data_IF_419473659305
#
_entry.id   IF_419473659305
#
_cell.length_a   1.000
_cell.length_b   1.000
_cell.length_c   1.000
_cell.angle_alpha   90.00
_cell.angle_beta   90.00
_cell.angle_gamma   90.00
#
_symmetry.space_group_name_H-M   'P 1'
#
loop_
_entity.id
_entity.type
_entity.pdbx_description
1 polymer ?
#
# COMPACT_ATOMS: atom_id res chain seq x y z
N UNK A 1 -9.30 -6.86 -10.56
CA UNK A 1 -9.78 -7.97 -9.40
C UNK A 1 -11.39 -7.89 -9.16
N UNK A 2 -12.13 -8.91 -9.18
CA UNK A 2 -13.93 -8.68 -9.04
C UNK A 2 -14.22 -9.39 -8.19
N UNK A 3 -13.63 -10.22 -7.20
CA UNK A 3 -14.18 -10.62 -5.62
C UNK A 3 -13.40 -10.38 -4.69
N UNK A 4 -13.95 -9.98 -3.97
CA UNK A 4 -13.39 -9.59 -2.05
C UNK A 4 -12.68 -10.59 -1.63
N UNK A 5 -12.55 -12.07 -2.13
CA UNK A 5 -11.79 -13.24 -1.84
C UNK A 5 -10.36 -12.93 -2.09
N UNK A 6 -10.79 -12.48 -3.91
CA UNK A 6 -9.42 -12.36 -4.73
C UNK A 6 -8.76 -11.28 -4.05
N UNK A 7 -9.14 -10.21 -3.60
CA UNK A 7 -8.88 -9.30 -3.00
C UNK A 7 -7.25 -9.33 -1.50
N UNK A 8 -8.71 -9.98 -0.81
CA UNK A 8 -7.31 -10.74 0.25
C UNK A 8 -6.35 -11.41 0.08
N UNK A 9 -6.33 -12.01 -1.03
CA UNK A 9 -5.52 -12.99 -1.42
C UNK A 9 -3.85 -12.46 -1.94
N UNK A 10 -4.66 -11.48 -2.80
CA UNK A 10 -3.71 -10.81 -3.89
C UNK A 10 -2.83 -9.63 -2.41
N UNK A 11 -3.51 -9.18 -1.32
CA UNK A 11 -2.88 -8.33 -0.31
C UNK A 11 -2.39 -9.09 0.48
N UNK A 12 -2.23 -9.99 0.60
CA UNK A 12 -1.57 -11.44 1.46
C UNK A 12 -0.20 -11.44 0.77
N UNK A 13 -0.36 -12.00 -0.73
CA UNK A 13 0.66 -12.05 -1.69
C UNK A 13 1.57 -10.80 -1.71
N UNK A 14 1.43 -9.80 -1.97
CA UNK A 14 1.78 -8.42 -1.95
C UNK A 14 2.83 -8.03 -0.30
N UNK A 15 1.75 -8.15 0.87
CA UNK A 15 2.59 -7.87 2.13
C UNK A 15 3.88 -8.41 2.66
N UNK A 16 3.83 -9.81 1.80
CA UNK A 16 4.78 -10.71 1.85
C UNK A 16 6.02 -10.09 0.94
N UNK A 17 5.70 -9.86 -0.77
CA UNK A 17 6.64 -9.37 -1.26
C UNK A 17 7.13 -8.06 -0.41
N UNK A 18 6.53 -7.08 0.47
CA UNK A 18 7.41 -6.08 0.66
C UNK A 18 7.70 -6.27 2.32
N UNK A 19 8.12 -8.34 2.41
CA UNK A 19 8.91 -8.85 3.71
C UNK A 19 8.10 -8.26 5.06
N UNK A 20 6.76 -8.26 4.92
CA UNK A 20 5.84 -8.35 6.19
C UNK A 20 5.31 -9.48 6.69
N UNK A 21 4.83 -10.01 7.68
CA UNK A 21 4.62 -11.00 7.90
C UNK A 21 2.70 -10.79 8.09
N UNK A 22 2.24 -9.67 9.13
CA UNK A 22 1.07 -8.81 9.38
C UNK A 22 0.74 -7.88 9.33
N UNK A 23 -0.54 -7.01 8.96
CA UNK A 23 -0.97 -5.96 8.81
C UNK A 23 -0.91 -5.08 10.42
N UNK A 24 -0.62 -4.17 10.54
CA UNK A 24 -0.32 -3.42 11.65
C UNK A 24 -1.97 -2.86 11.49
N UNK A 25 -2.50 -2.42 12.97
CA UNK A 25 -3.88 -2.28 13.43
C UNK A 25 -4.17 -0.67 12.45
N UNK A 26 -5.42 -1.07 11.48
CA UNK A 26 -6.00 0.03 10.46
C UNK A 26 -5.27 0.19 9.04
N UNK A 27 -4.39 -0.75 8.91
CA UNK A 27 -3.48 -0.63 7.75
C UNK A 27 -4.65 -1.52 6.59
N UNK A 28 -5.15 -2.91 7.00
CA UNK A 28 -5.97 -3.43 6.05
C UNK A 28 -7.29 -2.82 5.71
N UNK A 29 -7.73 -2.70 6.38
CA UNK A 29 -8.79 -2.15 6.23
C UNK A 29 -8.93 -0.84 5.18
N UNK A 30 -7.83 -0.05 5.78
CA UNK A 30 -7.40 1.23 4.93
C UNK A 30 -6.62 0.54 3.32
N UNK A 31 -6.50 -0.51 3.01
CA UNK A 31 -5.68 -0.59 1.72
C UNK A 31 -7.05 -1.46 0.93
N UNK A 32 -7.86 -1.73 1.94
CA UNK A 32 -9.19 -2.48 1.07
C UNK A 32 -9.79 -1.21 0.25
N UNK A 33 -10.23 -0.09 1.57
CA UNK A 33 -10.90 0.88 0.77
C UNK A 33 -10.12 1.72 -0.58
N UNK A 34 -8.87 1.63 -0.60
CA UNK A 34 -8.39 1.90 -1.81
C UNK A 34 -8.55 1.30 -2.60
N UNK A 35 -8.54 0.34 -2.39
CA UNK A 35 -8.74 -0.97 -3.50
C UNK A 35 -10.11 -1.46 -4.54
N UNK A 36 -10.77 -0.41 -3.24
CA UNK A 36 -12.08 -0.55 -3.84
C UNK A 36 -12.69 1.14 -4.12
N UNK A 37 -11.62 1.92 -4.83
CA UNK A 37 -11.75 3.21 -4.79
C UNK A 37 -12.15 4.09 -3.99
N UNK A 38 -12.20 3.70 -2.64
CA UNK A 38 -12.66 5.09 -1.95
C UNK A 38 -11.73 5.83 -1.33
N UNK A 39 -12.03 6.74 -1.15
CA UNK A 39 -10.87 7.72 -0.79
C UNK A 39 -10.94 7.70 0.87
N UNK A 40 -9.92 7.87 1.68
CA UNK A 40 -9.54 7.63 3.10
C UNK A 40 -8.62 8.45 3.42
N UNK A 41 -9.21 8.94 4.72
CA UNK A 41 -7.92 9.30 5.84
C UNK A 41 -7.62 8.81 6.75
N UNK A 42 -6.30 8.19 6.94
CA UNK A 42 -5.81 7.66 7.72
C UNK A 42 -4.65 8.22 8.62
N UNK A 43 -5.00 8.22 10.20
CA UNK A 43 -3.92 8.81 10.43
C UNK A 43 -3.16 7.91 11.63
N UNK A 44 -1.98 8.01 11.58
CA UNK A 44 -0.81 7.21 11.98
C UNK A 44 -0.09 7.87 12.42
N UNK A 45 0.83 7.23 13.62
CA UNK A 45 1.48 7.58 14.58
C UNK A 45 3.00 7.58 13.52
N UNK A 46 4.41 8.47 13.54
CA UNK A 46 5.40 7.98 13.23
C UNK A 46 6.32 6.52 13.16
N UNK A 47 6.46 5.76 11.93
CA UNK A 47 7.05 4.56 12.55
C UNK A 47 5.56 3.15 12.37
N UNK A 48 4.80 3.75 12.45
CA UNK A 48 3.35 3.02 12.26
C UNK A 48 3.18 2.06 11.03
N UNK A 49 3.69 2.13 9.91
CA UNK A 49 4.00 1.43 8.80
C UNK A 49 2.78 2.27 7.62
N UNK A 50 3.09 3.83 7.77
CA UNK A 50 1.85 4.77 6.73
C UNK A 50 2.21 4.06 5.44
N UNK A 51 4.03 3.99 4.61
CA UNK A 51 4.15 3.80 3.95
C UNK A 51 3.51 2.79 3.16
N UNK A 52 3.20 1.75 3.34
CA UNK A 52 2.62 0.05 3.20
C UNK A 52 1.11 0.86 2.91
N UNK A 53 0.46 1.44 3.43
CA UNK A 53 -1.25 1.93 3.00
C UNK A 53 -1.11 2.63 1.41
N UNK A 54 -0.19 3.14 0.92
CA UNK A 54 0.44 3.61 -0.21
C UNK A 54 0.61 3.07 -1.33
N UNK A 55 1.62 2.11 -0.96
CA UNK A 55 2.71 1.59 -1.80
C UNK A 55 2.07 -0.47 -2.04
N UNK A 56 1.48 -0.86 -0.97
CA UNK A 56 0.79 -2.03 -1.60
C UNK A 56 -0.38 -1.52 -2.48
N UNK A 57 -1.86 -0.95 -2.28
CA UNK A 57 -2.48 -0.58 -3.16
C UNK A 57 -1.84 -0.03 -4.80
N UNK A 58 -0.59 0.61 -4.72
CA UNK A 58 -0.33 1.28 -6.02
C UNK A 58 0.39 -0.23 -6.75
N UNK A 59 1.57 -0.88 -5.78
CA UNK A 59 1.74 -2.33 -6.61
C UNK A 59 0.68 -2.84 -7.15
N UNK A 60 -0.28 -3.31 -6.68
CA UNK A 60 -1.62 -3.65 -6.89
C UNK A 60 -2.75 -3.22 -8.51
N UNK A 61 -2.60 -1.79 -8.21
CA UNK A 61 -2.92 -1.02 -9.58
C UNK A 61 -2.34 -1.10 -10.44
N UNK A 62 -0.96 -1.33 -10.16
CA UNK A 62 0.28 -1.49 -11.15
C UNK A 62 -0.10 -2.69 -12.00
N UNK A 63 -0.19 -3.57 -11.09
CA UNK A 63 -0.35 -4.90 -11.80
C UNK A 63 -1.03 -5.55 -12.39
N UNK A 64 -2.60 -5.10 -11.67
CA UNK A 64 -3.94 -5.54 -12.60
C UNK A 64 -4.49 -4.83 -13.41
N UNK A 65 -4.31 -2.82 -13.86
CA UNK A 65 -4.30 -2.52 -14.10
C UNK A 65 -3.56 -1.45 -15.34
N UNK A 66 -2.15 -1.50 -15.07
CA UNK A 66 -1.11 -0.96 -15.58
C UNK A 66 -1.26 0.70 -14.94
N UNK A 67 -1.73 0.91 -13.94
CA UNK A 67 -1.98 2.13 -13.61
C UNK A 67 -0.64 2.90 -12.78
N UNK A 68 -0.47 4.49 -13.02
CA UNK A 68 0.33 5.15 -12.48
C UNK A 68 -0.23 5.72 -11.14
N UNK A 69 0.55 5.47 -9.97
CA UNK A 69 0.32 6.00 -8.75
C UNK A 69 0.93 7.67 -8.29
N UNK A 70 0.55 8.70 -7.90
CA UNK A 70 1.44 9.82 -7.70
C UNK A 70 1.18 9.76 -6.24
N UNK A 71 2.49 9.98 -5.18
CA UNK A 71 2.77 9.82 -3.87
C UNK A 71 3.15 11.37 -3.62
N UNK A 72 2.64 12.38 -3.11
CA UNK A 72 3.07 13.45 -2.67
C UNK A 72 3.53 13.74 -1.01
N UNK A 73 5.08 14.02 -0.89
CA UNK A 73 5.21 14.18 0.11
C UNK A 73 5.87 15.69 -0.12
N UNK A 74 5.77 16.56 1.96
CA UNK A 74 6.32 17.47 1.68
C UNK A 74 7.46 17.84 1.52
N UNK A 75 8.62 16.95 1.87
CA UNK A 75 10.03 17.15 2.14
C UNK A 75 10.70 16.09 1.26
N UNK A 76 12.17 16.18 0.82
CA UNK A 76 12.58 15.42 -0.30
C UNK A 76 13.19 14.44 0.78
N UNK A 77 13.81 14.46 1.75
CA UNK A 77 14.29 13.56 2.54
C UNK A 77 13.74 12.30 2.99
N UNK A 78 12.07 12.71 3.27
CA UNK A 78 10.90 11.76 3.10
C UNK A 78 10.64 10.55 1.94
N UNK A 79 11.17 11.32 1.26
CA UNK A 79 10.64 10.67 0.26
C UNK A 79 11.86 9.59 -0.74
N UNK A 80 13.21 9.76 -0.38
CA UNK A 80 14.21 8.69 0.00
C UNK A 80 14.03 7.47 0.78
N UNK A 81 14.11 8.55 1.66
CA UNK A 81 12.95 7.00 3.33
C UNK A 81 11.98 5.95 2.16
N UNK A 82 11.37 6.19 1.70
CA UNK A 82 10.21 5.55 1.13
C UNK A 82 10.45 4.86 -0.24
N UNK A 83 11.61 5.11 -1.22
CA UNK A 83 11.81 4.78 -2.02
C UNK A 83 13.01 3.36 -1.90
N UNK A 84 13.61 3.11 -0.45
CA UNK A 84 13.92 1.97 -0.16
C UNK A 84 13.31 0.97 0.18
N UNK A 85 12.17 1.05 0.60
CA UNK A 85 10.97 0.22 1.32
C UNK A 85 10.26 -0.53 -0.29
N UNK A 86 10.47 -0.24 -1.64
CA UNK A 86 9.82 -1.04 -2.65
C UNK A 86 10.88 -2.10 -2.82
N UNK A 87 9.80 -3.46 -3.35
CA UNK A 87 10.90 -4.42 -3.61
C UNK A 87 11.25 -4.26 -5.01
N UNK A 88 12.29 -4.90 -5.83
CA UNK A 88 13.20 -4.58 -6.59
C UNK A 88 12.34 -4.85 -8.19
N UNK A 89 12.69 -4.25 -9.32
CA UNK A 89 11.94 -4.79 -10.38
C UNK A 89 12.18 -6.09 -10.64
#
# INVERSE_FOLDING_TARGET
ITDAADIKEEMRKGLSLFGFSYFRPGQEDSICRVLQGLSTLLVLSTGSGKSLCYQLPAYLYAKHLGSLTLVISPLVSLMEDQITGLPPD
#
